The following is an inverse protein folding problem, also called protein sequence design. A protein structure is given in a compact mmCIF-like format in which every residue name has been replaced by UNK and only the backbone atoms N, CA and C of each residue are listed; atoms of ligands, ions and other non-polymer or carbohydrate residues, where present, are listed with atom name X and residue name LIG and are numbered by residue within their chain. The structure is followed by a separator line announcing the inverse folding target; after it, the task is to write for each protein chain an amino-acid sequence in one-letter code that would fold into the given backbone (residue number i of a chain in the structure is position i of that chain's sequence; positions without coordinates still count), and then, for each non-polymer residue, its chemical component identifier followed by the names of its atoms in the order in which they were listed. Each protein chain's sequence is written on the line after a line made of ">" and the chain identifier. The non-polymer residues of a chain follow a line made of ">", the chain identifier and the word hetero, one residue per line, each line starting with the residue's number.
data_IF_776162185830
#
_entry.id   IF_776162185830
#
_cell.length_a   1.000
_cell.length_b   1.000
_cell.length_c   1.000
_cell.angle_alpha   90.00
_cell.angle_beta   90.00
_cell.angle_gamma   90.00
#
_symmetry.space_group_name_H-M   'P 1'
#
loop_
_entity.id
_entity.type
_entity.pdbx_description
1 polymer ?
#
# COMPACT_ATOMS: atom_id res chain seq x y z
N UNK A 1 -14.43 -15.28 7.15
CA UNK A 1 -13.58 -15.15 7.96
C UNK A 1 -12.87 -13.91 7.31
N UNK A 2 -13.63 -13.32 6.48
CA UNK A 2 -13.37 -11.45 6.37
C UNK A 2 -13.78 -10.84 6.94
N UNK A 3 -15.19 -11.05 7.85
CA UNK A 3 -15.54 -10.05 8.87
C UNK A 3 -15.04 -10.32 10.02
N UNK A 4 -14.26 -11.12 10.49
CA UNK A 4 -14.03 -11.68 12.37
C UNK A 4 -12.82 -10.05 12.50
N UNK A 5 -11.84 -9.90 11.96
CA UNK A 5 -11.27 -8.41 12.14
C UNK A 5 -12.84 -7.19 12.20
N UNK A 6 -13.39 -7.10 11.53
CA UNK A 6 -14.50 -6.51 11.42
C UNK A 6 -15.13 -6.75 13.02
N UNK A 7 -15.48 -7.60 13.34
CA UNK A 7 -16.39 -7.70 14.68
C UNK A 7 -14.98 -7.31 15.34
N UNK A 8 -14.10 -7.60 15.79
CA UNK A 8 -13.12 -7.25 16.62
C UNK A 8 -13.09 -5.84 16.76
N UNK A 9 -12.55 -5.52 15.67
CA UNK A 9 -12.97 -3.77 15.81
C UNK A 9 -13.84 -3.06 16.54
N UNK A 10 -15.24 -3.56 16.35
CA UNK A 10 -15.94 -3.10 17.28
C UNK A 10 -16.38 -3.35 18.37
N UNK A 11 -15.77 -4.90 18.71
CA UNK A 11 -15.97 -5.09 20.58
C UNK A 11 -14.45 -4.32 20.93
N UNK A 12 -13.47 -4.06 20.53
CA UNK A 12 -12.42 -3.10 20.90
C UNK A 12 -12.84 -1.84 21.47
N UNK A 13 -13.77 -1.47 20.25
CA UNK A 13 -14.27 0.06 19.97
C UNK A 13 -15.36 0.14 21.67
N UNK A 14 -16.18 -0.70 21.41
CA UNK A 14 -17.14 -0.94 22.77
C UNK A 14 -16.43 -1.26 24.20
N UNK A 15 -14.96 -2.05 24.38
CA UNK A 15 -14.58 -2.50 25.26
C UNK A 15 -13.82 -1.55 26.31
N UNK A 16 -13.31 -0.66 25.15
CA UNK A 16 -11.82 0.22 25.49
C UNK A 16 -12.38 1.64 25.34
N UNK A 17 -12.95 2.37 26.64
CA UNK A 17 -12.68 4.18 26.18
C UNK A 17 -11.67 4.70 26.10
N UNK A 18 -11.50 5.27 24.75
CA UNK A 18 -10.45 6.27 25.29
C UNK A 18 -9.34 6.15 23.81
N UNK A 19 -8.76 6.91 23.77
CA UNK A 19 -7.69 6.88 22.28
C UNK A 19 -6.36 6.04 22.02
N UNK A 20 -6.64 5.04 23.11
CA UNK A 20 -5.76 3.86 23.00
C UNK A 20 -6.26 3.08 22.27
N UNK A 21 -7.58 3.02 22.45
CA UNK A 21 -8.04 2.18 21.29
C UNK A 21 -7.89 1.69 19.85
N UNK A 22 -7.61 3.49 19.20
CA UNK A 22 -6.69 3.34 18.16
C UNK A 22 -5.97 2.71 18.02
N UNK A 23 -4.56 2.65 18.54
CA UNK A 23 -3.25 2.52 18.56
C UNK A 23 -3.16 0.76 18.67
N UNK A 24 -4.22 0.69 19.86
CA UNK A 24 -4.53 -1.30 19.23
C UNK A 24 -4.98 -1.59 18.19
N UNK A 25 -6.33 -0.73 17.84
CA UNK A 25 -7.17 -1.86 16.43
C UNK A 25 -5.66 -1.32 15.40
N UNK A 26 -4.82 -0.20 15.35
CA UNK A 26 -3.75 0.02 14.00
C UNK A 26 -2.71 -0.91 14.36
N UNK A 27 -2.04 -1.42 15.47
CA UNK A 27 -0.98 -2.44 15.39
C UNK A 27 -1.45 -3.53 15.93
N UNK A 28 -2.61 -4.41 16.12
CA UNK A 28 -3.09 -5.88 16.41
C UNK A 28 -3.11 -6.10 15.02
N UNK A 29 -2.46 -7.49 15.30
CA UNK A 29 -2.70 -8.16 13.94
C UNK A 29 -4.27 -8.83 13.57
N UNK A 30 -5.01 -9.47 14.85
CA UNK A 30 -5.75 -9.85 15.20
C UNK A 30 -6.85 -8.00 14.25
N UNK A 31 -6.73 -7.51 14.51
CA UNK A 31 -8.08 -6.53 13.83
C UNK A 31 -7.89 -6.30 12.69
N UNK A 32 -6.48 -6.53 12.09
CA UNK A 32 -5.95 -6.45 10.42
C UNK A 32 -5.90 -7.36 9.91
N UNK A 33 -6.16 -8.47 10.10
CA UNK A 33 -5.64 -9.57 9.49
C UNK A 33 -6.93 -9.81 8.56
N UNK A 34 -7.57 -8.86 8.18
CA UNK A 34 -8.64 -8.78 6.70
C UNK A 34 -7.99 -8.55 5.50
N UNK A 35 -6.55 -8.13 6.20
CA UNK A 35 -5.81 -6.97 4.36
C UNK A 35 -5.08 -8.48 3.87
N UNK A 36 -4.92 -9.26 4.75
CA UNK A 36 -4.01 -10.50 4.20
C UNK A 36 -4.65 -11.43 3.60
N UNK A 37 -6.26 -11.50 3.70
CA UNK A 37 -7.49 -12.54 3.12
C UNK A 37 -8.04 -11.75 2.02
N UNK A 38 -7.81 -10.39 1.73
CA UNK A 38 -7.91 -9.64 0.28
C UNK A 38 -6.76 -9.55 -0.39
N UNK A 39 -5.36 -9.73 -0.12
CA UNK A 39 -4.23 -10.62 -0.63
C UNK A 39 -4.67 -11.68 -1.61
N UNK A 40 -4.56 -12.78 -0.45
CA UNK A 40 -5.08 -14.06 -0.73
C UNK A 40 -6.28 -14.18 -2.08
N UNK A 41 -7.40 -13.47 -1.69
CA UNK A 41 -8.56 -13.25 -2.19
C UNK A 41 -8.21 -12.90 -4.06
N UNK A 42 -7.25 -11.85 -4.08
CA UNK A 42 -7.11 -11.02 -5.23
C UNK A 42 -5.79 -12.34 -5.87
N UNK A 43 -4.77 -13.10 -5.20
CA UNK A 43 -4.06 -13.75 -6.04
C UNK A 43 -4.63 -14.95 -6.53
N UNK A 44 -5.87 -15.29 -5.69
CA UNK A 44 -6.58 -16.66 -6.34
C UNK A 44 -7.72 -16.57 -7.52
N UNK A 45 -8.37 -15.08 -7.42
CA UNK A 45 -9.08 -14.60 -8.48
C UNK A 45 -7.92 -14.18 -9.61
N UNK A 46 -6.56 -13.75 -9.26
CA UNK A 46 -5.62 -13.89 -10.41
C UNK A 46 -4.59 -15.49 -10.86
N UNK A 47 -4.84 -16.29 -10.21
CA UNK A 47 -4.51 -17.68 -10.72
C UNK A 47 -5.50 -18.39 -11.10
N UNK A 48 -4.58 -19.00 -12.23
CA UNK A 48 -5.27 -20.28 -13.25
C UNK A 48 -6.10 -21.23 -12.45
N UNK A 49 -7.39 -21.39 -13.01
CA UNK A 49 -8.13 -20.66 -14.60
C UNK A 49 -8.14 -19.42 -14.31
N UNK A 50 -7.78 -18.30 -15.23
CA UNK A 50 -8.50 -17.01 -14.54
C UNK A 50 -9.14 -15.89 -15.32
N UNK A 51 -10.38 -17.29 -15.00
CA UNK A 51 -11.29 -16.68 -15.44
C UNK A 51 -11.62 -15.18 -15.52
N UNK A 52 -11.19 -13.81 -14.50
CA UNK A 52 -11.51 -12.89 -13.26
C UNK A 52 -10.47 -12.19 -14.27
N UNK A 53 -9.27 -12.75 -14.57
CA UNK A 53 -8.47 -11.66 -15.11
C UNK A 53 -9.13 -11.29 -17.07
N UNK A 54 -9.08 -13.07 -17.52
CA UNK A 54 -9.53 -12.94 -19.09
C UNK A 54 -11.17 -12.09 -19.24
N UNK A 55 -12.28 -11.71 -18.02
CA UNK A 55 -13.30 -11.63 -18.45
C UNK A 55 -12.79 -9.80 -18.19
N UNK A 56 -11.84 -9.28 -16.86
CA UNK A 56 -11.78 -8.52 -16.90
C UNK A 56 -11.04 -7.62 -18.46
N UNK A 57 -10.30 -8.12 -19.14
CA UNK A 57 -9.04 -7.88 -20.23
C UNK A 57 -10.02 -7.88 -21.39
N UNK A 58 -11.17 -8.35 -21.33
CA UNK A 58 -11.83 -8.59 -22.19
C UNK A 58 -13.15 -7.24 -22.15
N UNK A 59 -13.26 -7.29 -21.22
CA UNK A 59 -15.01 -6.84 -21.01
C UNK A 59 -14.39 -4.68 -20.48
N UNK A 60 -14.11 -4.35 -21.09
CA UNK A 60 -14.48 -2.73 -20.66
C UNK A 60 -15.24 -1.96 -19.74
N UNK A 61 -16.50 -2.66 -19.87
CA UNK A 61 -17.71 -2.41 -18.77
C UNK A 61 -17.09 -3.12 -17.32
N UNK A 62 -16.73 -4.19 -16.85
CA UNK A 62 -16.58 -4.39 -15.93
C UNK A 62 -15.06 -4.56 -15.49
N UNK A 63 -14.27 -3.99 -16.37
CA UNK A 63 -12.93 -3.01 -15.74
C UNK A 63 -13.22 -1.25 -15.49
N UNK A 64 -13.97 -0.96 -15.92
CA UNK A 64 -14.68 0.45 -16.17
C UNK A 64 -15.33 0.59 -14.44
N UNK A 65 -16.23 -0.55 -14.06
CA UNK A 65 -17.12 -0.52 -12.68
C UNK A 65 -16.26 -0.95 -11.77
N UNK A 66 -15.05 -2.33 -12.17
CA UNK A 66 -14.43 -2.31 -11.10
C UNK A 66 -13.45 -1.07 -10.47
N UNK A 67 -12.83 -0.79 -11.37
CA UNK A 67 -11.95 0.13 -11.40
C UNK A 67 -12.69 1.43 -10.78
N UNK A 68 -13.80 1.86 -10.63
CA UNK A 68 -14.92 3.39 -10.17
C UNK A 68 -15.50 2.67 -8.75
N UNK A 69 -14.93 1.57 -8.38
CA UNK A 69 -15.35 0.96 -7.26
C UNK A 69 -14.33 1.09 -6.41
N UNK A 70 -13.38 0.58 -6.88
CA UNK A 70 -12.03 0.29 -6.09
C UNK A 70 -11.67 1.93 -5.62
N UNK A 71 -11.53 3.16 -6.84
CA UNK A 71 -11.47 4.45 -6.62
C UNK A 71 -12.47 4.88 -5.24
N UNK A 72 -13.84 4.72 -5.58
CA UNK A 72 -14.48 4.94 -4.34
C UNK A 72 -14.60 4.98 -3.42
N UNK A 73 -14.00 3.61 -2.94
CA UNK A 73 -14.18 2.92 -1.32
C UNK A 73 -12.64 3.44 -0.80
N UNK A 74 -12.02 4.27 -1.84
CA UNK A 74 -10.55 4.87 -1.68
C UNK A 74 -11.12 6.23 -0.99
N UNK A 75 -11.71 6.76 -1.98
CA UNK A 75 -11.97 8.11 -1.71
C UNK A 75 -12.97 8.26 -0.81
N UNK A 76 -14.16 7.13 -0.14
CA UNK A 76 -14.65 7.50 0.98
C UNK A 76 -14.25 7.09 2.31
N UNK A 77 -12.98 6.23 2.02
CA UNK A 77 -11.93 5.92 2.98
C UNK A 77 -11.04 7.31 3.44
N UNK A 78 -10.55 8.27 2.83
CA UNK A 78 -10.01 8.96 2.73
C UNK A 78 -11.23 9.97 3.85
N UNK A 79 -12.20 10.37 2.91
CA UNK A 79 -13.40 11.26 3.41
C UNK A 79 -13.32 11.39 5.05
N UNK A 80 -13.20 9.66 5.39
CA UNK A 80 -13.73 9.56 6.39
C UNK A 80 -13.22 10.44 7.45
N UNK A 81 -13.20 10.67 8.70
CA UNK A 81 -11.77 11.49 9.96
C UNK A 81 -10.66 10.41 10.07
N UNK A 82 -9.77 11.22 10.78
CA UNK A 82 -8.80 10.57 11.48
C UNK A 82 -9.22 9.28 12.66
N UNK A 83 -8.53 7.87 12.07
CA UNK A 83 -8.73 6.84 13.33
C UNK A 83 -8.41 7.53 14.41
N UNK A 84 -9.60 6.89 15.44
CA UNK A 84 -9.69 7.34 17.10
C UNK A 84 -10.95 8.41 17.37
N UNK A 85 -11.75 9.29 16.36
CA UNK A 85 -12.69 10.15 16.65
C UNK A 85 -14.45 9.55 16.13
N UNK A 86 -14.00 8.32 15.29
CA UNK A 86 -15.47 8.35 15.41
C UNK A 86 -15.75 7.00 15.09
N UNK A 87 -17.15 6.01 15.42
CA UNK A 87 -16.65 4.16 15.11
C UNK A 87 -16.91 3.89 13.69
N UNK A 88 -17.36 4.50 12.71
CA UNK A 88 -16.87 4.06 11.14
C UNK A 88 -15.60 4.79 11.24
N UNK A 89 -14.50 5.31 11.57
CA UNK A 89 -13.08 5.49 11.58
C UNK A 89 -12.62 4.36 11.96
N UNK A 90 -13.20 3.91 12.71
CA UNK A 90 -12.03 2.89 13.53
C UNK A 90 -12.70 1.28 13.50
N UNK A 91 -13.57 1.26 12.70
CA UNK A 91 -14.10 0.28 12.32
C UNK A 91 -14.39 -0.59 10.54
N UNK A 92 -15.24 0.85 9.85
CA UNK A 92 -14.86 0.44 8.84
C UNK A 92 -14.34 1.04 7.68
N UNK A 93 -13.81 2.20 7.64
CA UNK A 93 -12.47 2.91 7.13
C UNK A 93 -11.16 1.77 6.34
N UNK A 94 -10.65 0.98 7.16
CA UNK A 94 -9.85 -0.37 7.00
C UNK A 94 -10.38 -1.01 6.50
N UNK A 95 -11.93 -1.73 6.43
CA UNK A 95 -12.18 -2.23 5.14
C UNK A 95 -12.24 -1.55 4.17
N UNK A 96 -13.09 -0.50 3.73
CA UNK A 96 -12.94 0.08 2.80
C UNK A 96 -11.50 0.33 1.60
N UNK A 97 -10.61 0.54 2.84
CA UNK A 97 -9.62 0.45 2.41
C UNK A 97 -8.26 -0.76 1.70
N UNK A 98 -8.67 -2.01 2.75
CA UNK A 98 -8.30 -3.26 2.03
C UNK A 98 -9.17 -3.58 0.78
N UNK A 99 -10.62 -3.66 0.71
CA UNK A 99 -11.01 -3.30 -0.65
C UNK A 99 -10.68 -2.58 -1.77
N UNK A 100 -10.79 -1.57 -1.24
CA UNK A 100 -9.95 -0.56 -2.38
C UNK A 100 -8.97 -1.02 -3.00
N UNK A 101 -7.73 -0.88 -2.21
CA UNK A 101 -6.68 -1.36 -2.66
C UNK A 101 -6.53 -2.99 -3.67
N UNK A 102 -7.56 -3.80 -2.79
CA UNK A 102 -7.38 -5.50 -3.43
C UNK A 102 -8.38 -5.07 -4.47
N UNK A 103 -9.20 -4.68 -4.79
CA UNK A 103 -10.13 -4.85 -6.26
C UNK A 103 -9.06 -3.55 -7.03
N UNK A 104 -8.22 -2.35 -7.12
CA UNK A 104 -7.51 -1.78 -7.52
C UNK A 104 -6.08 -3.00 -7.82
N UNK A 105 -5.46 -3.34 -7.42
CA UNK A 105 -4.32 -4.43 -7.51
C UNK A 105 -4.77 -5.43 -8.49
N UNK A 106 -6.21 -6.17 -8.22
CA UNK A 106 -7.11 -6.86 -9.57
C UNK A 106 -6.85 -6.07 -10.77
N UNK A 107 -7.41 -5.12 -10.98
CA UNK A 107 -7.83 -4.38 -12.42
C UNK A 107 -6.51 -4.34 -12.62
N UNK A 108 -5.17 -3.76 -11.55
CA UNK A 108 -4.13 -3.38 -12.15
C UNK A 108 -3.12 -4.76 -12.91
N UNK A 109 -3.31 -5.71 -12.44
CA UNK A 109 -3.00 -7.16 -12.41
C UNK A 109 -3.82 -7.72 -13.80
N UNK A 110 -4.90 -7.24 -13.94
CA UNK A 110 -5.99 -8.88 -14.59
C UNK A 110 -5.22 -7.51 -16.19
N UNK A 111 -4.50 -6.71 -16.53
CA UNK A 111 -4.44 -6.04 -17.75
C UNK A 111 -5.36 -4.98 -18.69
N UNK A 112 -6.57 -5.06 -17.63
CA UNK A 112 -7.65 -4.65 -18.16
C UNK A 112 -7.51 -2.97 -19.12
N UNK A 113 -8.44 -2.44 -20.01
CA UNK A 113 -7.90 -1.38 -20.02
C UNK A 113 -8.78 -0.43 -19.92
N UNK A 114 -8.14 0.28 -18.93
CA UNK A 114 -8.23 1.05 -17.74
C UNK A 114 -7.48 2.32 -17.46
N UNK A 115 -7.74 3.52 -17.61
CA UNK A 115 -7.14 4.83 -17.47
C UNK A 115 -6.42 4.46 -16.27
N UNK A 116 -6.73 4.26 -15.36
CA UNK A 116 -5.53 3.62 -14.22
C UNK A 116 -4.43 2.92 -14.43
N UNK A 117 -5.03 1.66 -15.23
CA UNK A 117 -4.36 0.91 -15.63
C UNK A 117 -2.92 1.25 -16.52
N UNK A 118 -3.46 2.00 -17.34
CA UNK A 118 -2.34 3.33 -18.31
C UNK A 118 -1.42 3.86 -17.43
N UNK A 119 -1.95 4.89 -16.67
CA UNK A 119 -1.14 5.55 -15.56
C UNK A 119 -0.41 4.56 -14.76
N UNK A 120 -0.44 3.79 -14.04
CA UNK A 120 0.57 3.14 -13.07
C UNK A 120 1.41 1.63 -14.37
N UNK A 121 0.75 2.01 -15.37
CA UNK A 121 1.90 1.18 -16.27
C UNK A 121 3.09 2.15 -16.89
N UNK A 122 3.49 3.21 -16.67
CA UNK A 122 4.18 4.27 -16.67
C UNK A 122 5.61 3.61 -16.71
N UNK A 123 6.45 3.56 -17.52
CA UNK A 123 8.09 3.62 -16.73
C UNK A 123 8.58 4.34 -15.91
N UNK A 124 8.05 5.37 -15.79
CA UNK A 124 8.63 6.64 -14.77
C UNK A 124 8.24 6.24 -13.36
N UNK A 125 7.09 5.06 -12.92
CA UNK A 125 6.86 4.42 -11.94
C UNK A 125 7.68 3.62 -10.99
N UNK A 126 8.65 2.78 -12.04
CA UNK A 126 9.72 1.61 -11.95
C UNK A 126 10.50 2.05 -10.89
N UNK A 127 11.44 3.31 -10.76
CA UNK A 127 12.44 3.81 -10.04
C UNK A 127 11.47 4.31 -9.19
N UNK A 128 10.53 4.99 -8.51
CA UNK A 128 9.72 4.98 -7.28
C UNK A 128 9.46 3.66 -6.49
N UNK A 129 9.00 2.96 -7.47
CA UNK A 129 8.73 1.88 -6.68
C UNK A 129 9.88 0.48 -5.90
N UNK A 130 10.89 1.00 -7.44
CA UNK A 130 12.00 -0.13 -6.90
C UNK A 130 12.47 1.21 -5.28
N UNK A 131 12.46 1.88 -4.77
CA UNK A 131 12.95 3.19 -3.59
C UNK A 131 11.76 3.13 -2.62
N UNK A 132 10.52 3.28 -3.28
CA UNK A 132 9.65 3.06 -1.92
C UNK A 132 9.79 2.28 -0.64
N UNK A 133 10.27 0.84 -1.30
CA UNK A 133 10.56 0.09 -0.03
C UNK A 133 11.39 -0.15 0.90
N UNK A 134 13.07 1.10 0.46
CA UNK A 134 14.41 1.32 0.74
C UNK A 134 13.35 2.37 1.70
N UNK A 135 13.07 2.89 1.11
CA UNK A 135 12.58 4.91 2.16
C UNK A 135 11.20 4.39 3.16
N UNK A 136 10.16 3.44 2.95
CA UNK A 136 9.75 3.01 3.74
C UNK A 136 10.15 2.05 5.24
N UNK A 137 11.27 1.49 4.60
CA UNK A 137 12.69 1.19 5.90
C UNK A 137 12.85 1.85 6.57
N UNK A 138 13.09 3.16 6.10
CA UNK A 138 14.38 4.03 6.70
C UNK A 138 13.48 5.25 7.26
N UNK A 139 12.16 5.71 6.70
CA UNK A 139 11.66 6.54 7.02
C UNK A 139 11.78 7.36 8.47
N UNK A 140 11.10 5.91 9.60
CA UNK A 140 10.86 6.09 10.69
C UNK A 140 12.10 6.18 11.28
N UNK A 141 13.39 5.36 10.98
CA UNK A 141 14.54 5.40 11.75
C UNK A 141 14.99 7.08 11.57
N UNK A 142 15.01 7.35 10.25
CA UNK A 142 15.82 8.52 9.85
C UNK A 142 14.45 10.23 10.79
N UNK A 143 13.63 9.78 10.85
CA UNK A 143 12.68 10.74 11.35
C UNK A 143 13.17 10.85 12.77
N UNK A 144 13.52 9.45 13.72
CA UNK A 144 13.61 9.71 15.41
C UNK A 144 14.80 10.19 15.35
N UNK A 145 16.12 10.09 14.13
CA UNK A 145 17.44 10.98 14.33
C UNK A 145 17.39 11.94 13.97
N UNK A 146 16.77 12.95 13.39
CA UNK A 146 16.62 13.96 12.59
C UNK A 146 15.79 14.78 13.74
N UNK A 147 14.94 14.28 14.70
CA UNK A 147 14.16 15.14 16.06
C UNK A 147 13.41 15.75 15.25
N UNK A 148 12.54 15.46 13.60
CA UNK A 148 11.75 16.50 13.20
C UNK A 148 10.34 16.27 13.93
N UNK A 149 10.53 17.25 14.81
CA UNK A 149 9.44 17.16 15.95
C UNK A 149 7.81 17.75 15.42
N UNK A 150 6.64 17.43 15.69
CA UNK A 150 5.30 18.24 15.11
C UNK A 150 4.96 19.05 15.37
N UNK A 151 4.76 19.37 14.09
CA UNK A 151 4.43 21.22 14.35
C UNK A 151 2.85 21.48 15.63
N UNK A 152 3.83 22.16 16.49
CA UNK A 152 2.85 22.51 17.31
C UNK A 152 1.83 23.79 16.92
N UNK A 153 0.67 23.81 17.52
CA UNK A 153 -0.81 25.12 17.24
C UNK A 153 0.03 26.22 17.56
N UNK A 154 0.88 26.71 18.32
CA UNK A 154 1.74 27.72 18.62
C UNK A 154 2.49 28.23 17.31
N UNK A 155 3.09 27.40 16.44
CA UNK A 155 3.34 27.95 15.61
C UNK A 155 2.73 28.48 14.51
N UNK A 156 3.22 29.99 14.80
CA UNK A 156 2.34 31.08 13.88
C UNK A 156 3.00 30.75 12.01
N UNK A 157 2.54 31.59 11.40
CA UNK A 157 3.18 31.77 9.75
C UNK A 157 4.57 30.82 9.78
N UNK A 158 5.16 31.19 10.60
CA UNK A 158 6.56 31.61 10.42
C UNK A 158 7.20 29.96 10.73
N UNK A 159 6.94 29.23 11.86
CA UNK A 159 7.00 28.24 12.60
C UNK A 159 6.38 27.24 10.84
N UNK A 160 5.21 27.08 11.12
CA UNK A 160 4.77 25.95 9.83
C UNK A 160 5.93 26.13 8.77
N UNK A 161 6.19 27.72 7.99
CA UNK A 161 7.18 27.57 6.74
C UNK A 161 8.41 26.78 7.11
N UNK A 162 9.16 26.96 8.42
CA UNK A 162 10.34 26.17 9.11
C UNK A 162 9.75 24.79 8.91
N UNK A 163 8.90 24.16 9.62
CA UNK A 163 8.51 23.03 9.61
C UNK A 163 8.29 22.44 8.24
N UNK A 164 7.86 22.85 7.68
CA UNK A 164 7.45 22.77 5.73
C UNK A 164 9.40 22.46 5.57
N UNK A 165 9.76 23.58 5.12
CA UNK A 165 11.54 23.53 4.81
C UNK A 165 11.69 22.33 5.46
N UNK A 166 11.89 22.17 7.04
CA UNK A 166 12.31 20.95 7.50
C UNK A 166 11.93 19.51 6.52
N UNK A 167 10.47 19.43 7.02
CA UNK A 167 9.86 18.02 5.87
C UNK A 167 10.78 18.34 4.75
N UNK A 168 10.89 19.32 3.89
CA UNK A 168 11.11 19.17 2.71
C UNK A 168 12.98 18.99 2.26
N UNK A 169 13.71 19.16 3.41
CA UNK A 169 14.82 19.05 3.25
C UNK A 169 14.94 17.51 3.94
N UNK A 170 14.29 17.22 4.85
CA UNK A 170 14.34 15.70 5.66
C UNK A 170 13.92 14.84 3.89
N UNK A 171 12.78 14.89 3.35
CA UNK A 171 12.57 14.17 2.57
C UNK A 171 13.55 14.18 0.93
N UNK A 172 14.20 15.32 1.12
CA UNK A 172 15.55 15.42 -0.40
C UNK A 172 16.33 14.49 0.56
N UNK A 173 17.03 14.74 1.68
CA UNK A 173 17.60 13.82 2.47
C UNK A 173 17.66 12.40 2.41
N UNK A 174 16.51 11.86 2.64
CA UNK A 174 15.61 10.27 2.68
C UNK A 174 15.48 10.07 1.57
N UNK A 175 15.74 10.87 0.45
CA UNK A 175 15.53 10.57 -1.08
C UNK A 175 17.62 9.95 -1.54
N UNK A 176 17.63 10.78 -1.38
CA UNK A 176 19.48 10.69 -1.65
C UNK A 176 20.36 9.26 -0.69
N UNK A 177 19.36 8.85 0.62
CA UNK A 177 19.84 7.95 1.67
C UNK A 177 19.17 6.72 1.08
N UNK A 178 18.25 6.79 0.63
CA UNK A 178 17.53 5.51 0.11
C UNK A 178 17.84 5.05 -1.25
N UNK A 179 18.70 6.41 -2.31
CA UNK A 179 18.77 6.28 -3.56
C UNK A 179 20.81 5.48 -3.22
N UNK A 180 21.57 6.01 -2.24
CA UNK A 180 22.87 5.07 -1.69
C UNK A 180 22.30 4.14 -1.56
N UNK A 181 21.76 3.58 -0.52
CA UNK A 181 21.26 2.38 0.55
C UNK A 181 20.92 0.98 -1.29
N UNK A 182 20.22 1.68 -1.88
CA UNK A 182 19.43 0.93 -2.82
C UNK A 182 20.51 0.68 -3.94
N UNK A 183 21.47 1.65 -4.44
CA UNK A 183 22.61 1.09 -5.56
C UNK A 183 23.97 0.00 -4.53
N UNK A 184 23.86 -0.04 -3.01
CA UNK A 184 24.60 -0.68 -2.16
C UNK A 184 24.40 -2.25 -1.98
N UNK A 185 22.81 -2.21 -1.99
CA UNK A 185 22.29 -3.46 -1.16
C UNK A 185 21.45 -3.86 -1.99
N UNK A 186 20.15 -3.49 -2.85
CA UNK A 186 19.27 -3.73 -3.35
C UNK A 186 19.48 -3.66 -4.97
N UNK A 187 20.27 -2.90 -5.56
CA UNK A 187 20.60 -3.62 -7.12
C UNK A 187 21.26 -4.44 -7.04
N UNK A 188 22.80 -4.97 -6.13
CA UNK A 188 23.32 -6.15 -6.61
C UNK A 188 22.95 -7.22 -6.11
N UNK A 189 21.88 -7.40 -5.30
CA UNK A 189 20.93 -8.79 -4.96
C UNK A 189 19.71 -8.18 -6.26
N UNK A 190 19.19 -7.96 -6.49
CA UNK A 190 18.31 -7.98 -7.80
C UNK A 190 18.96 -8.46 -8.79
N UNK A 191 19.92 -7.98 -9.46
CA UNK A 191 20.99 -8.53 -10.64
C UNK A 191 21.62 -10.06 -10.55
N UNK A 192 21.83 -10.56 -8.91
CA UNK A 192 22.04 -11.73 -8.70
C UNK A 192 20.68 -12.95 -8.58
N UNK A 193 19.76 -12.12 -8.51
CA UNK A 193 18.37 -12.62 -8.05
C UNK A 193 17.87 -12.84 -9.78
N UNK A 194 17.85 -11.91 -10.70
CA UNK A 194 17.57 -12.16 -12.36
C UNK A 194 18.77 -12.94 -12.95
N UNK A 195 19.73 -12.99 -12.45
CA UNK A 195 20.41 -13.84 -13.05
C UNK A 195 20.72 -15.31 -12.63
N UNK A 196 20.21 -15.77 -11.26
CA UNK A 196 19.25 -17.21 -11.09
C UNK A 196 18.58 -17.41 -11.82
N UNK A 197 17.39 -15.89 -11.80
CA UNK A 197 15.93 -16.95 -12.61
C UNK A 197 16.35 -17.17 -13.70
N UNK A 198 16.76 -16.53 -14.41
CA UNK A 198 17.46 -16.72 -16.17
C UNK A 198 18.10 -18.03 -16.43
N UNK A 199 18.75 -18.62 -15.17
CA UNK A 199 19.40 -19.86 -15.42
C UNK A 199 18.47 -20.73 -15.10
N UNK A 200 17.68 -20.39 -14.39
CA UNK A 200 16.39 -21.58 -13.82
C UNK A 200 15.96 -21.69 -15.14
N UNK A 201 15.28 -20.31 -15.65
CA UNK A 201 14.50 -20.82 -17.04
C UNK A 201 14.85 -21.47 -17.94
N UNK A 202 16.38 -21.32 -18.09
CA UNK A 202 17.42 -21.92 -19.42
C UNK A 202 16.94 -23.26 -19.41
N UNK A 203 17.13 -23.51 -17.85
CA UNK A 203 17.49 -24.92 -17.94
C UNK A 203 15.91 -26.12 -18.06
N UNK A 204 14.76 -25.32 -17.39
CA UNK A 204 13.49 -25.52 -17.91
C UNK A 204 13.40 -25.90 -19.37
N UNK A 205 13.82 -24.87 -20.23
CA UNK A 205 13.26 -24.96 -21.44
C UNK A 205 14.01 -26.21 -21.73
N UNK A 206 15.67 -26.33 -22.02
CA UNK A 206 16.38 -27.48 -22.12
C UNK A 206 15.69 -29.03 -21.54
N UNK A 207 14.97 -29.12 -20.60
CA UNK A 207 14.31 -30.07 -20.38
C UNK A 207 12.93 -30.43 -21.13
N UNK A 208 12.04 -29.58 -21.47
CA UNK A 208 11.23 -29.85 -22.32
C UNK A 208 11.37 -29.64 -24.11
N UNK A 209 12.46 -29.85 -24.41
CA UNK A 209 13.18 -30.11 -26.08
C UNK A 209 13.41 -31.56 -26.18
#
# INVERSE_FOLDING_TARGET
>A
MYLVPGILRILYFLNMPGPSVSDRIYYSTETRFDAFIVGIAVMYLTSEPAVWTDKLKRSVFWSFVLSSLAVLFLIAAHCMEKTGVSFFSNTIKFNLLNLGFGLLILVLISGAPTFLGRLFSLRIWIPVARLSYTMYLWHIVLLTIANVSRPNAAFGLDGYLKHGIGLFVFFCALLAFTFCVYGIVDYPLQRTRDRILKSYKNRKELQTS
#
